data_IF_743498386866
#
_entry.id   IF_743498386866
#
_cell.length_a   1.000
_cell.length_b   1.000
_cell.length_c   1.000
_cell.angle_alpha   90.00
_cell.angle_beta   90.00
_cell.angle_gamma   90.00
#
_symmetry.space_group_name_H-M   'P 1'
#
loop_
_entity.id
_entity.type
_entity.pdbx_description
1 polymer ?
#
# COMPACT_ATOMS: atom_id res chain seq x y z
N UNK A 1 15.08 -32.44 15.96
CA UNK A 1 13.81 -32.97 16.63
C UNK A 1 13.65 -31.61 17.75
N UNK A 2 12.43 -31.08 17.39
CA UNK A 2 11.81 -30.26 18.84
C UNK A 2 10.35 -30.13 17.81
N UNK A 3 9.34 -30.90 17.66
CA UNK A 3 8.39 -30.61 17.18
C UNK A 3 7.77 -29.48 18.40
N UNK A 4 7.27 -28.24 17.47
CA UNK A 4 6.21 -27.22 18.46
C UNK A 4 4.90 -28.00 17.46
N UNK A 5 4.24 -28.94 17.87
CA UNK A 5 2.80 -29.34 17.63
C UNK A 5 1.40 -27.84 18.50
N UNK A 6 1.39 -27.55 17.77
CA UNK A 6 0.49 -26.54 18.29
C UNK A 6 -1.08 -27.15 17.82
N UNK A 7 -1.42 -27.01 19.25
CA UNK A 7 -2.70 -27.66 19.83
C UNK A 7 -4.15 -26.32 19.30
N UNK A 8 -4.47 -26.77 18.22
CA UNK A 8 -5.42 -25.45 17.59
C UNK A 8 -4.72 -24.16 17.12
N UNK A 9 -5.32 -24.28 15.57
CA UNK A 9 -5.04 -23.18 14.19
C UNK A 9 -4.95 -22.03 14.72
N UNK A 10 -5.08 -21.60 16.30
CA UNK A 10 -5.39 -20.08 16.64
C UNK A 10 -4.21 -19.32 16.50
N UNK A 11 -3.37 -18.32 15.50
CA UNK A 11 -2.75 -17.19 15.81
C UNK A 11 -3.40 -16.12 16.45
N UNK A 12 -3.48 -16.08 17.88
CA UNK A 12 -4.05 -14.90 17.86
C UNK A 12 -3.49 -13.48 18.08
N UNK A 13 -4.00 -11.98 18.14
CA UNK A 13 -3.26 -10.90 17.54
C UNK A 13 -2.06 -10.50 18.58
N UNK A 14 -1.79 -11.31 19.99
CA UNK A 14 -1.26 -10.76 20.65
C UNK A 14 0.26 -11.81 20.42
N UNK A 15 0.24 -12.60 19.46
CA UNK A 15 1.34 -12.80 19.30
C UNK A 15 2.24 -12.33 17.88
N UNK A 16 1.13 -11.49 17.24
CA UNK A 16 1.96 -10.72 16.31
C UNK A 16 2.65 -9.09 16.66
N UNK A 17 3.64 -8.91 16.16
CA UNK A 17 3.85 -7.86 16.34
C UNK A 17 3.61 -6.74 15.11
N UNK A 18 2.36 -6.20 15.74
CA UNK A 18 1.60 -4.69 14.87
C UNK A 18 2.23 -3.96 15.67
N UNK A 19 2.57 -2.48 14.57
CA UNK A 19 3.29 -1.37 14.79
C UNK A 19 2.42 -0.26 13.86
N UNK A 20 1.69 0.32 14.08
CA UNK A 20 0.68 1.20 13.39
C UNK A 20 2.03 2.79 12.82
N UNK A 21 2.47 2.66 11.56
CA UNK A 21 3.65 3.95 11.27
C UNK A 21 2.75 5.11 11.89
N UNK A 22 1.75 5.42 11.41
CA UNK A 22 1.50 6.70 12.06
C UNK A 22 1.06 7.12 13.24
N UNK A 23 0.17 6.00 13.95
CA UNK A 23 -0.01 6.61 15.20
C UNK A 23 1.13 6.02 16.24
N UNK A 24 1.54 5.03 16.14
CA UNK A 24 2.85 4.93 16.99
C UNK A 24 4.44 4.83 16.65
N UNK A 25 4.66 4.55 15.22
CA UNK A 25 6.25 4.83 15.26
C UNK A 25 6.44 6.32 14.59
N UNK A 26 5.39 6.73 14.19
CA UNK A 26 5.99 8.20 13.77
C UNK A 26 6.22 9.11 15.25
N UNK A 27 4.92 9.30 15.92
CA UNK A 27 5.69 10.09 17.40
C UNK A 27 6.58 9.60 17.99
N UNK A 28 6.62 8.32 18.48
CA UNK A 28 7.90 7.68 18.95
C UNK A 28 9.56 8.30 18.50
N UNK A 29 9.59 8.44 16.96
CA UNK A 29 10.57 8.51 16.86
C UNK A 29 10.63 10.28 16.27
N UNK A 30 9.46 11.12 16.03
CA UNK A 30 9.19 12.60 16.47
C UNK A 30 10.11 13.07 18.06
N UNK A 31 9.64 12.48 18.93
CA UNK A 31 9.93 12.12 20.72
C UNK A 31 11.71 11.97 20.46
N UNK A 32 12.40 11.32 19.56
CA UNK A 32 13.75 11.36 19.98
C UNK A 32 14.50 12.46 18.56
N UNK A 33 13.74 12.99 18.32
CA UNK A 33 14.40 14.03 17.63
C UNK A 33 14.55 15.45 18.44
N UNK A 34 15.95 15.76 18.46
CA UNK A 34 16.63 16.49 19.06
C UNK A 34 16.61 17.84 18.22
N UNK A 35 16.39 19.26 18.21
CA UNK A 35 16.58 20.15 17.52
C UNK A 35 18.17 20.85 18.09
N UNK A 36 19.15 21.32 17.50
CA UNK A 36 19.56 22.40 18.13
C UNK A 36 19.68 23.60 17.09
N UNK A 37 20.09 24.73 17.67
CA UNK A 37 20.12 26.28 16.80
C UNK A 37 21.62 26.61 16.74
N UNK A 38 22.09 26.70 15.68
CA UNK A 38 23.54 26.92 15.12
C UNK A 38 23.62 28.45 14.59
N UNK A 39 24.58 28.83 15.23
CA UNK A 39 24.77 30.42 14.67
C UNK A 39 24.60 31.02 13.31
N UNK A 40 23.70 31.73 13.24
CA UNK A 40 23.02 31.81 11.95
C UNK A 40 21.71 31.86 11.61
N UNK A 41 20.78 31.06 12.90
CA UNK A 41 19.57 31.23 12.92
C UNK A 41 18.89 29.73 12.06
N UNK A 42 20.15 28.97 11.70
CA UNK A 42 19.99 27.61 11.26
C UNK A 42 19.74 26.92 12.24
N UNK A 43 18.26 25.82 12.34
CA UNK A 43 18.20 24.94 13.19
C UNK A 43 18.25 23.80 12.57
N UNK A 44 19.57 22.67 13.48
CA UNK A 44 19.89 21.23 13.45
C UNK A 44 19.09 20.42 13.72
N UNK A 45 18.90 19.17 13.45
CA UNK A 45 18.32 18.14 13.48
C UNK A 45 18.95 16.57 13.88
N UNK A 46 18.83 16.44 15.05
CA UNK A 46 19.51 14.47 15.07
C UNK A 46 18.44 13.75 15.70
N UNK A 47 18.76 12.65 15.61
CA UNK A 47 18.22 11.38 15.87
C UNK A 47 18.81 10.86 16.78
N UNK A 48 18.06 10.46 18.04
CA UNK A 48 17.98 8.99 19.01
C UNK A 48 18.26 7.75 18.51
N UNK A 49 18.49 7.40 17.74
CA UNK A 49 18.14 6.49 16.90
C UNK A 49 18.33 5.21 18.13
N UNK A 50 19.66 4.59 18.75
CA UNK A 50 19.59 4.13 19.95
C UNK A 50 18.32 4.09 20.83
N UNK A 51 17.86 5.52 21.27
CA UNK A 51 16.58 5.33 21.81
C UNK A 51 15.27 4.99 21.06
N UNK A 52 15.27 5.25 19.96
CA UNK A 52 14.11 4.91 19.34
C UNK A 52 14.49 3.24 19.21
N UNK A 53 15.59 2.61 18.61
CA UNK A 53 15.39 1.02 18.66
C UNK A 53 14.81 0.46 19.93
N UNK A 54 15.32 0.84 21.19
CA UNK A 54 15.05 0.66 22.35
C UNK A 54 13.46 0.27 22.68
N UNK A 55 12.91 1.96 22.75
CA UNK A 55 11.86 1.95 22.71
C UNK A 55 10.71 1.08 21.68
N UNK A 56 11.09 0.50 20.84
CA UNK A 56 10.58 -0.47 19.65
C UNK A 56 11.00 -1.79 20.62
N UNK A 57 12.22 -2.38 20.60
CA UNK A 57 12.61 -3.20 21.11
C UNK A 57 11.50 -3.69 22.24
N UNK A 58 11.67 -2.79 23.06
CA UNK A 58 10.27 -3.08 24.29
C UNK A 58 9.28 -2.71 24.54
N UNK A 59 8.24 -1.99 23.08
CA UNK A 59 7.17 -2.16 23.28
C UNK A 59 6.37 -3.32 22.15
N UNK A 60 7.00 -3.57 21.20
CA UNK A 60 6.41 -4.34 20.21
C UNK A 60 7.10 -5.51 19.83
N UNK A 61 8.71 -5.93 20.49
CA UNK A 61 9.10 -7.31 20.37
C UNK A 61 9.41 -7.91 21.79
N UNK A 62 9.42 -7.68 22.47
CA UNK A 62 9.65 -7.42 24.38
C UNK A 62 8.48 -8.85 24.45
N UNK A 63 8.76 -9.88 24.65
CA UNK A 63 7.94 -11.09 24.76
C UNK A 63 7.10 -12.08 23.89
N UNK A 64 7.33 -11.55 22.37
CA UNK A 64 6.67 -12.44 21.71
C UNK A 64 7.31 -13.52 21.19
N UNK A 65 6.24 -14.05 21.00
CA UNK A 65 7.26 -15.90 20.50
C UNK A 65 8.28 -15.44 19.34
N UNK A 66 8.99 -16.46 18.62
CA UNK A 66 9.82 -16.11 17.59
C UNK A 66 8.87 -17.66 16.59
N UNK A 67 8.32 -17.05 15.92
CA UNK A 67 7.53 -17.41 14.36
C UNK A 67 8.53 -17.96 13.36
N UNK A 68 8.67 -19.36 13.52
CA UNK A 68 9.78 -20.28 12.36
C UNK A 68 8.74 -20.00 10.87
N UNK A 69 9.54 -19.65 9.81
CA UNK A 69 8.84 -19.41 8.41
C UNK A 69 8.15 -20.74 7.64
N UNK A 70 7.17 -20.82 7.23
CA UNK A 70 6.42 -21.38 6.22
C UNK A 70 7.11 -20.47 4.97
N UNK A 71 7.62 -21.39 3.94
CA UNK A 71 7.97 -20.72 2.67
C UNK A 71 6.77 -19.91 1.70
N UNK A 72 5.95 -19.29 2.40
CA UNK A 72 5.18 -18.78 1.37
C UNK A 72 4.97 -17.32 1.61
N UNK A 73 5.42 -16.11 0.57
CA UNK A 73 5.10 -14.81 0.56
C UNK A 73 3.74 -14.68 0.46
N UNK A 74 3.39 -13.66 2.08
CA UNK A 74 1.85 -13.85 2.58
C UNK A 74 1.60 -13.06 0.98
N UNK A 75 1.89 -11.77 0.83
CA UNK A 75 1.39 -11.25 0.24
C UNK A 75 1.34 -11.44 -1.81
N UNK A 76 1.54 -12.00 -2.14
CA UNK A 76 1.72 -12.30 -3.67
C UNK A 76 0.75 -13.50 -3.77
N UNK A 77 1.13 -14.45 -2.83
CA UNK A 77 -0.29 -15.49 -2.78
C UNK A 77 -1.31 -14.93 -2.55
N UNK A 78 -1.48 -14.28 -1.72
CA UNK A 78 -3.02 -13.51 -1.46
C UNK A 78 -3.70 -13.00 -2.38
N UNK A 79 -3.14 -12.26 -3.83
CA UNK A 79 -3.07 -11.15 -5.00
C UNK A 79 -4.30 -12.75 -5.74
N UNK A 80 -4.40 -14.05 -5.86
CA UNK A 80 -4.97 -14.96 -6.57
C UNK A 80 -6.51 -15.06 -6.27
N UNK A 81 -6.85 -14.24 -5.11
CA UNK A 81 -8.13 -15.13 -4.79
C UNK A 81 -9.30 -14.12 -4.43
N UNK A 82 -9.09 -12.69 -4.50
CA UNK A 82 -10.55 -11.90 -4.11
C UNK A 82 -9.96 -10.62 -4.54
N UNK A 83 -10.67 -10.48 -6.52
CA UNK A 83 -10.26 -9.35 -7.10
C UNK A 83 -11.34 -8.88 -7.84
N UNK A 84 -12.67 -8.80 -7.07
CA UNK A 84 -13.53 -8.76 -7.69
C UNK A 84 -14.10 -6.70 -7.23
N UNK A 85 -14.25 -6.16 -8.30
CA UNK A 85 -13.85 -4.43 -8.31
C UNK A 85 -14.94 -4.19 -7.31
N UNK A 86 -14.98 -3.10 -6.78
CA UNK A 86 -15.96 -2.15 -5.75
C UNK A 86 -16.97 -1.57 -6.58
N UNK A 87 -18.02 -1.67 -6.50
CA UNK A 87 -19.15 -0.97 -7.15
C UNK A 87 -18.52 0.93 -6.98
N UNK A 88 -18.84 1.47 -7.22
CA UNK A 88 -19.15 3.44 -7.52
C UNK A 88 -19.61 3.34 -6.09
N UNK A 89 -20.39 3.39 -6.04
CA UNK A 89 -21.06 3.91 -4.65
C UNK A 89 -20.56 3.28 -3.30
N UNK A 90 -19.52 2.58 -3.29
CA UNK A 90 -18.94 1.60 -1.94
C UNK A 90 -17.43 2.97 -1.80
N UNK A 91 -16.95 3.16 -3.37
CA UNK A 91 -15.77 4.18 -3.30
C UNK A 91 -16.08 5.29 -2.57
N UNK A 92 -17.16 5.85 -3.52
CA UNK A 92 -17.91 7.29 -3.05
C UNK A 92 -18.02 7.61 -1.71
N UNK A 93 -18.52 6.22 -1.00
CA UNK A 93 -19.03 6.33 0.05
C UNK A 93 -17.77 6.05 1.48
N UNK A 94 -16.78 4.99 1.02
CA UNK A 94 -15.25 5.02 1.84
C UNK A 94 -14.73 6.69 1.54
N UNK A 95 -14.74 7.15 0.15
CA UNK A 95 -14.47 8.46 0.26
C UNK A 95 -14.67 9.93 1.17
N UNK A 96 -16.33 9.68 1.52
CA UNK A 96 -17.39 10.48 2.41
C UNK A 96 -16.88 10.20 3.70
N UNK A 97 -16.54 9.08 4.38
CA UNK A 97 -16.22 8.63 5.46
C UNK A 97 -14.56 8.62 5.89
N UNK A 98 -13.80 8.93 5.01
CA UNK A 98 -11.95 8.93 5.53
C UNK A 98 -11.51 10.18 5.30
N UNK A 99 -11.71 11.01 5.92
CA UNK A 99 -11.79 12.50 5.95
C UNK A 99 -10.50 12.80 6.23
N UNK A 100 -9.71 12.59 6.79
CA UNK A 100 -8.41 12.69 7.65
C UNK A 100 -7.07 11.64 6.69
N UNK A 101 -6.10 11.86 6.58
CA UNK A 101 -4.83 10.96 6.15
C UNK A 101 -4.72 10.22 7.47
N UNK A 102 -5.09 10.36 8.52
CA UNK A 102 -4.84 9.69 9.60
C UNK A 102 -6.30 8.52 9.58
N UNK A 103 -7.07 8.36 9.15
CA UNK A 103 -8.34 7.97 8.41
C UNK A 103 -7.66 6.85 7.51
N UNK A 104 -7.17 7.13 6.27
CA UNK A 104 -6.91 6.75 5.34
C UNK A 104 -5.67 5.61 5.73
N UNK A 105 -4.71 5.50 6.76
CA UNK A 105 -3.85 5.17 7.63
C UNK A 105 -4.34 4.16 8.19
N UNK A 106 -5.20 4.63 9.09
CA UNK A 106 -6.04 3.07 9.85
C UNK A 106 -6.42 2.24 9.42
N UNK A 107 -7.32 2.88 8.24
CA UNK A 107 -8.15 2.03 7.23
C UNK A 107 -7.06 0.84 6.31
N UNK A 108 -5.90 1.38 5.59
CA UNK A 108 -5.12 0.59 5.04
C UNK A 108 -4.60 -0.44 5.74
N UNK A 109 -4.06 -0.13 7.21
CA UNK A 109 -3.70 -0.81 8.27
C UNK A 109 -4.69 -1.88 8.40
N UNK A 110 -5.69 -1.67 8.57
CA UNK A 110 -6.97 -2.74 9.46
C UNK A 110 -7.13 -3.93 8.17
N UNK A 111 -7.47 -2.89 6.95
CA UNK A 111 -7.13 -4.14 5.89
C UNK A 111 -6.02 -5.26 5.38
N UNK A 112 -5.08 -4.42 5.51
CA UNK A 112 -3.32 -5.27 5.53
C UNK A 112 -3.43 -6.34 6.53
N UNK A 113 -4.15 -5.98 7.76
CA UNK A 113 -4.29 -6.86 8.69
C UNK A 113 -4.73 -8.32 8.12
N UNK A 114 -6.51 -7.82 8.37
CA UNK A 114 -7.67 -8.38 7.43
C UNK A 114 -7.07 -9.67 6.63
N UNK A 115 -6.31 -8.87 5.37
CA UNK A 115 -5.68 -10.25 4.45
C UNK A 115 -4.85 -10.91 4.91
N UNK A 116 -3.53 -10.48 5.34
CA UNK A 116 -2.57 -11.52 6.60
C UNK A 116 -3.38 -12.59 6.78
N UNK A 117 -4.18 -12.53 7.70
CA UNK A 117 -4.88 -13.33 8.10
C UNK A 117 -5.87 -14.13 7.32
N UNK A 118 -6.61 -13.89 6.55
CA UNK A 118 -7.25 -14.36 4.97
C UNK A 118 -6.73 -15.04 4.13
N UNK A 119 -5.00 -14.62 4.06
CA UNK A 119 -4.29 -15.75 3.03
C UNK A 119 -4.12 -16.91 3.82
N UNK A 120 -4.09 -17.12 5.17
CA UNK A 120 -4.12 -18.37 5.82
C UNK A 120 -4.86 -19.27 6.21
N UNK A 121 -6.34 -18.37 6.74
CA UNK A 121 -7.55 -18.79 7.25
C UNK A 121 -8.55 -19.30 6.04
N UNK A 122 -8.62 -18.77 5.10
CA UNK A 122 -9.71 -17.87 3.89
C UNK A 122 -10.58 -17.31 4.87
N UNK A 123 -11.83 -17.36 4.48
CA UNK A 123 -13.10 -16.47 4.84
C UNK A 123 -14.26 -16.66 4.06
N UNK A 124 -15.38 -16.62 4.57
CA UNK A 124 -16.71 -16.42 3.68
C UNK A 124 -16.15 -15.32 3.01
N UNK A 125 -16.44 -15.43 1.50
CA UNK A 125 -16.33 -14.05 0.41
C UNK A 125 -17.48 -13.27 0.86
N UNK A 126 -18.40 -13.72 1.37
CA UNK A 126 -19.79 -12.92 1.16
C UNK A 126 -19.74 -12.13 2.73
N UNK A 127 -19.12 -12.63 3.86
CA UNK A 127 -18.90 -11.99 5.10
C UNK A 127 -18.61 -10.46 4.59
N UNK A 128 -19.18 -9.29 5.86
CA UNK A 128 -18.47 -8.12 5.21
C UNK A 128 -16.77 -7.84 6.23
N UNK A 129 -16.36 -7.41 5.51
CA UNK A 129 -14.93 -7.04 6.34
C UNK A 129 -14.94 -6.21 6.97
N UNK A 130 -15.58 -5.75 7.21
CA UNK A 130 -16.10 -4.80 8.62
C UNK A 130 -16.28 -5.86 10.04
N UNK A 131 -17.31 -6.63 9.70
CA UNK A 131 -17.71 -7.81 10.46
C UNK A 131 -16.16 -8.62 10.93
N UNK A 132 -15.56 -9.24 10.12
CA UNK A 132 -14.36 -10.43 10.04
C UNK A 132 -13.48 -9.51 10.93
N UNK A 133 -13.11 -8.14 10.44
CA UNK A 133 -12.23 -7.35 11.56
C UNK A 133 -12.51 -6.62 12.85
N UNK A 134 -13.77 -6.75 13.03
CA UNK A 134 -14.21 -6.79 14.63
C UNK A 134 -14.57 -8.24 15.25
N UNK A 135 -15.07 -9.18 14.62
CA UNK A 135 -15.59 -10.17 15.26
C UNK A 135 -14.76 -11.33 15.37
N UNK A 136 -13.81 -11.19 14.37
CA UNK A 136 -13.23 -12.72 14.08
C UNK A 136 -11.80 -12.17 14.06
N UNK A 137 -10.92 -11.39 13.88
CA UNK A 137 -9.80 -10.63 13.97
C UNK A 137 -10.05 -9.83 15.86
N UNK A 138 -10.91 -9.61 16.61
CA UNK A 138 -10.88 -9.22 17.60
C UNK A 138 -10.49 -7.50 17.79
N UNK A 139 -10.08 -6.86 16.39
CA UNK A 139 -9.78 -5.59 16.13
C UNK A 139 -10.28 -4.61 16.92
N UNK A 140 -10.23 -3.37 17.53
CA UNK A 140 -10.54 -2.56 18.11
C UNK A 140 -11.57 -1.65 16.75
N UNK A 141 -13.22 -1.14 17.91
CA UNK A 141 -13.83 -0.54 17.08
C UNK A 141 -13.14 0.84 16.30
N UNK A 142 -12.33 1.47 16.70
CA UNK A 142 -11.99 3.12 16.45
C UNK A 142 -10.96 2.37 14.87
N UNK A 143 -10.51 1.59 14.86
CA UNK A 143 -9.62 1.05 13.46
C UNK A 143 -9.93 0.30 12.45
N UNK A 144 -11.41 -0.57 13.35
CA UNK A 144 -12.49 -1.21 11.69
C UNK A 144 -13.41 -0.24 11.53
N UNK A 145 -14.25 0.66 11.97
CA UNK A 145 -15.06 1.95 11.61
C UNK A 145 -14.71 2.56 10.38
N UNK A 146 -13.69 2.46 10.44
CA UNK A 146 -13.00 3.49 8.96
C UNK A 146 -12.76 2.62 7.58
N UNK A 147 -13.14 1.39 8.00
CA UNK A 147 -13.02 0.84 6.94
C UNK A 147 -14.87 0.37 6.26
N UNK A 148 -15.35 1.34 4.91
CA UNK A 148 -16.79 1.16 4.64
C UNK A 148 -17.23 -0.25 4.65
N UNK A 149 -18.56 -0.69 4.59
CA UNK A 149 -18.66 -1.59 3.95
C UNK A 149 -18.73 -2.32 3.12
N UNK A 150 -17.61 -3.16 2.85
CA UNK A 150 -17.46 -3.96 1.77
C UNK A 150 -17.70 -5.54 2.06
N UNK A 151 -17.48 -6.07 0.99
CA UNK A 151 -16.99 -7.60 1.56
C UNK A 151 -16.01 -8.43 1.48
N UNK A 152 -15.80 -9.33 1.98
CA UNK A 152 -14.40 -9.75 1.78
C UNK A 152 -13.91 -10.14 0.44
N UNK A 153 -14.56 -10.50 -0.42
CA UNK A 153 -14.13 -10.49 -1.84
C UNK A 153 -13.92 -9.61 -2.70
N UNK A 154 -14.16 -8.45 -2.07
CA UNK A 154 -13.49 -7.18 -2.30
C UNK A 154 -12.48 -6.34 -1.70
N UNK A 155 -11.76 -7.12 -0.61
CA UNK A 155 -10.90 -6.73 -0.06
C UNK A 155 -9.40 -6.16 -0.20
N UNK A 156 -8.89 -6.94 -1.32
CA UNK A 156 -7.76 -6.45 -2.43
C UNK A 156 -7.96 -5.20 -2.84
N UNK A 157 -9.14 -5.50 -3.67
CA UNK A 157 -9.13 -3.94 -4.75
C UNK A 157 -9.56 -2.57 -2.91
N UNK A 158 -10.77 -2.86 -2.38
CA UNK A 158 -10.39 -2.07 -1.14
C UNK A 158 -8.73 -1.81 -0.50
N UNK A 159 -8.17 -2.68 -0.71
CA UNK A 159 -6.82 -2.68 -0.13
C UNK A 159 -6.10 -1.60 -1.17
N UNK A 160 -6.08 -2.02 -2.34
CA UNK A 160 -5.49 -0.97 -3.87
C UNK A 160 -5.68 0.97 -3.63
N UNK A 161 -7.17 0.86 -3.44
CA UNK A 161 -8.13 2.09 -3.39
C UNK A 161 -7.20 2.71 -2.00
N UNK A 162 -7.18 2.40 -1.00
CA UNK A 162 -6.73 2.85 0.27
C UNK A 162 -5.33 3.27 0.58
N UNK A 163 -4.47 2.60 -0.57
CA UNK A 163 -3.15 2.58 -0.50
C UNK A 163 -2.90 3.91 -1.92
N UNK A 164 -3.46 3.32 -2.86
CA UNK A 164 -3.56 4.78 -3.67
C UNK A 164 -3.72 6.04 -3.17
N UNK A 165 -5.09 6.08 -2.57
CA UNK A 165 -5.48 7.05 -2.05
C UNK A 165 -4.86 8.16 -0.87
N UNK A 166 -3.96 6.92 0.08
CA UNK A 166 -3.11 7.43 1.02
C UNK A 166 -1.29 8.06 -0.06
N UNK A 167 -1.04 7.24 -0.69
CA UNK A 167 -0.22 8.01 -1.81
C UNK A 167 -0.59 9.40 -2.22
N UNK A 168 -2.21 9.26 -2.66
CA UNK A 168 -2.75 10.59 -3.52
C UNK A 168 -2.33 11.76 -2.25
N UNK A 169 -2.74 11.82 -0.90
CA UNK A 169 -3.25 12.49 -0.49
C UNK A 169 -1.30 12.91 0.67
N UNK A 170 -0.63 12.17 -0.28
CA UNK A 170 1.30 12.60 0.27
C UNK A 170 2.05 12.73 -1.25
N UNK A 171 1.04 13.29 -2.23
CA UNK A 171 1.53 13.37 -3.59
C UNK A 171 3.02 14.28 -4.07
N UNK A 172 3.51 15.12 -2.56
CA UNK A 172 4.17 15.69 -2.64
C UNK A 172 5.80 14.95 -1.70
N UNK A 173 5.73 13.75 -1.18
CA UNK A 173 6.55 12.87 -0.84
C UNK A 173 7.29 11.76 -1.88
N UNK A 174 8.45 12.21 -1.39
CA UNK A 174 9.44 10.58 -2.50
C UNK A 174 9.04 9.74 -1.92
N UNK A 175 8.21 8.58 -1.72
CA UNK A 175 7.90 7.45 -1.01
C UNK A 175 8.74 6.00 -1.80
N UNK A 176 9.04 6.39 -3.19
CA UNK A 176 9.69 5.20 -4.49
C UNK A 176 11.31 5.32 -4.17
N UNK A 177 12.11 4.00 -4.27
CA UNK A 177 13.22 4.06 -4.81
C UNK A 177 13.80 5.25 -5.58
N UNK A 178 14.92 5.81 -5.49
CA UNK A 178 15.14 7.01 -6.56
C UNK A 178 15.21 6.85 -7.84
N UNK A 179 15.41 5.49 -8.47
CA UNK A 179 15.66 5.52 -9.52
C UNK A 179 14.15 5.53 -10.44
N UNK A 180 13.10 5.12 -9.65
CA UNK A 180 11.60 4.77 -9.90
C UNK A 180 11.16 6.68 -10.27
N UNK A 181 11.74 7.67 -9.92
CA UNK A 181 11.60 9.06 -9.75
C UNK A 181 12.03 10.12 -10.47
N UNK A 182 12.09 9.46 -12.06
CA UNK A 182 12.94 10.21 -12.89
C UNK A 182 12.01 10.94 -13.24
N UNK A 183 11.94 12.13 -14.02
CA UNK A 183 10.46 12.90 -14.19
C UNK A 183 10.96 12.98 -15.86
N UNK A 184 9.22 13.34 -16.01
CA UNK A 184 9.26 13.27 -17.28
C UNK A 184 9.25 14.61 -18.35
N UNK A 185 10.41 14.51 -19.43
CA UNK A 185 10.47 15.37 -20.40
C UNK A 185 8.58 16.37 -20.94
N UNK A 186 9.23 17.48 -21.52
CA UNK A 186 8.08 17.97 -21.89
C UNK A 186 7.53 17.26 -23.20
N UNK A 187 7.85 16.83 -23.85
CA UNK A 187 7.63 15.80 -25.15
C UNK A 187 6.87 14.50 -24.26
N UNK A 188 7.42 14.09 -23.59
CA UNK A 188 6.83 12.96 -23.12
C UNK A 188 5.48 13.18 -21.95
N UNK A 189 5.51 14.30 -21.65
CA UNK A 189 4.36 14.74 -20.60
C UNK A 189 2.78 15.29 -21.79
N UNK A 190 3.44 15.68 -22.51
CA UNK A 190 2.55 16.01 -24.27
C UNK A 190 1.77 14.80 -24.58
N UNK A 191 2.59 13.55 -25.12
CA UNK A 191 1.86 12.59 -25.37
C UNK A 191 1.28 11.80 -24.02
N UNK A 192 1.85 11.71 -22.88
CA UNK A 192 1.18 11.28 -21.57
C UNK A 192 -0.82 11.97 -21.52
N UNK A 193 -0.58 12.86 -21.77
CA UNK A 193 -1.76 13.95 -21.73
C UNK A 193 -2.85 13.38 -22.75
N UNK A 194 -2.33 13.36 -24.19
CA UNK A 194 -3.09 12.67 -25.13
C UNK A 194 -3.68 11.24 -24.69
N UNK A 195 -3.02 10.51 -24.42
CA UNK A 195 -3.14 8.94 -23.63
C UNK A 195 -4.16 9.32 -22.44
N UNK A 196 -4.13 10.01 -21.04
CA UNK A 196 -5.11 10.43 -20.17
C UNK A 196 -6.23 10.72 -20.59
N UNK A 197 -6.28 11.61 -22.16
CA UNK A 197 -7.68 12.14 -22.31
C UNK A 197 -8.96 11.09 -23.11
N UNK A 198 -8.28 10.18 -23.34
CA UNK A 198 -9.08 8.83 -24.05
C UNK A 198 -9.06 7.77 -22.94
N UNK A 199 -8.12 7.26 -22.44
CA UNK A 199 -7.87 5.94 -21.51
C UNK A 199 -8.97 6.42 -19.86
N UNK A 200 -9.42 5.46 -19.10
CA UNK A 200 -9.81 5.34 -17.56
C UNK A 200 -8.99 5.86 -17.19
N UNK A 201 -8.73 6.90 -16.17
CA UNK A 201 -7.64 7.66 -15.53
C UNK A 201 -7.46 6.59 -14.38
N UNK A 202 -8.94 6.78 -13.97
CA UNK A 202 -9.26 6.06 -12.44
C UNK A 202 -8.62 4.75 -12.25
N UNK A 203 -8.63 3.72 -13.55
CA UNK A 203 -7.89 2.00 -13.62
C UNK A 203 -6.59 2.66 -13.70
N UNK A 204 -6.06 3.23 -14.78
CA UNK A 204 -4.96 3.40 -15.14
C UNK A 204 -4.32 3.71 -14.06
N UNK A 205 -4.37 5.02 -12.91
CA UNK A 205 -3.51 5.38 -12.14
C UNK A 205 -4.03 4.66 -10.73
N UNK A 206 -4.62 3.06 -10.86
CA UNK A 206 -4.62 2.38 -9.49
C UNK A 206 -3.85 1.34 -10.20
N UNK A 207 -3.40 0.89 -11.71
CA UNK A 207 -3.09 -0.22 -11.56
C UNK A 207 -1.66 0.20 -11.76
N UNK A 208 -1.36 1.27 -11.81
CA UNK A 208 0.15 1.73 -11.75
C UNK A 208 0.48 2.35 -10.89
N UNK A 209 -0.27 2.85 -9.44
CA UNK A 209 0.00 2.66 -8.18
C UNK A 209 0.11 1.12 -7.42
N UNK A 210 0.00 0.49 -8.20
CA UNK A 210 -0.01 -1.00 -7.67
C UNK A 210 0.86 -1.76 -7.77
N UNK A 211 1.66 -1.55 -9.38
CA UNK A 211 3.24 -1.63 -9.73
C UNK A 211 3.85 -1.00 -8.94
N UNK A 212 4.22 0.15 -8.72
CA UNK A 212 5.07 0.87 -8.26
C UNK A 212 5.23 0.47 -6.77
N UNK A 213 4.09 0.01 -6.03
CA UNK A 213 3.70 0.00 -4.39
C UNK A 213 4.49 -1.74 -4.52
N UNK A 214 4.35 -2.53 -5.14
CA UNK A 214 4.07 -4.07 -5.13
C UNK A 214 6.03 -4.75 -5.46
N UNK A 215 5.93 -3.81 -7.15
CA UNK A 215 6.71 -4.71 -7.67
C UNK A 215 8.25 -3.77 -7.89
N UNK A 216 8.36 -2.22 -7.41
CA UNK A 216 8.99 -1.86 -7.18
C UNK A 216 10.32 -1.47 -5.70
N UNK A 217 10.01 -2.41 -4.71
CA UNK A 217 10.38 -2.32 -3.13
C UNK A 217 11.57 -3.33 -3.17
N UNK A 218 12.31 -2.90 -2.56
CA UNK A 218 13.45 -3.81 -2.42
C UNK A 218 13.79 -4.99 -1.64
N UNK A 219 12.39 -5.44 -1.12
CA UNK A 219 11.92 -6.67 -0.13
C UNK A 219 12.62 -7.41 -0.91
N UNK A 220 12.40 -7.23 -2.01
CA UNK A 220 12.97 -9.40 -2.72
C UNK A 220 13.64 -8.64 -3.90
N UNK A 221 14.70 -9.26 -3.80
CA UNK A 221 15.78 -8.48 -5.17
C UNK A 221 15.65 -9.43 -6.32
N UNK A 222 15.15 -10.61 -6.46
CA UNK A 222 14.80 -11.12 -7.62
C UNK A 222 13.22 -11.67 -8.30
N UNK A 223 12.39 -10.63 -7.60
CA UNK A 223 11.37 -10.46 -8.07
C UNK A 223 10.69 -9.13 -8.57
N UNK A 224 11.60 -8.09 -8.68
CA UNK A 224 11.78 -6.92 -8.33
C UNK A 224 11.84 -6.33 -9.58
N UNK A 225 10.63 -5.24 -10.55
CA UNK A 225 10.79 -4.86 -11.58
C UNK A 225 11.66 -3.99 -12.25
N UNK A 226 12.56 -3.70 -13.17
CA UNK A 226 13.85 -2.62 -13.39
C UNK A 226 13.10 -1.23 -13.58
N UNK A 227 13.97 -0.30 -13.81
CA UNK A 227 13.58 1.25 -14.27
C UNK A 227 13.71 1.51 -15.37
N UNK A 228 14.50 0.95 -16.10
CA UNK A 228 14.94 0.44 -17.62
C UNK A 228 13.30 0.24 -18.46
N UNK A 229 12.62 -0.83 -17.81
CA UNK A 229 11.72 -1.13 -18.64
C UNK A 229 10.77 -0.48 -18.87
N UNK A 230 10.04 -0.29 -20.21
CA UNK A 230 9.05 0.11 -20.77
C UNK A 230 7.91 0.15 -19.79
N UNK A 231 7.20 1.39 -19.53
CA UNK A 231 5.37 1.08 -19.17
C UNK A 231 4.55 0.55 -19.68
N UNK A 232 4.38 0.90 -20.71
CA UNK A 232 2.97 0.07 -21.81
C UNK A 232 3.16 -1.42 -21.73
N UNK A 233 4.67 -2.02 -21.97
CA UNK A 233 4.39 -3.47 -21.92
C UNK A 233 4.37 -3.94 -20.45
N UNK A 234 4.60 -3.40 -19.64
CA UNK A 234 4.80 -3.47 -17.90
C UNK A 234 2.78 -3.36 -17.95
N UNK A 235 2.28 -2.44 -18.13
CA UNK A 235 1.18 -2.70 -17.94
C UNK A 235 0.10 -3.77 -18.47
N UNK A 236 0.30 -3.93 -19.70
CA UNK A 236 0.18 -4.81 -20.50
C UNK A 236 0.07 -6.38 -19.66
N UNK A 237 1.05 -6.71 -19.71
CA UNK A 237 1.38 -8.14 -18.78
C UNK A 237 0.85 -8.17 -17.29
N UNK A 238 0.94 -6.80 -16.65
CA UNK A 238 0.34 -6.53 -15.39
C UNK A 238 -1.33 -6.96 -15.14
N UNK A 239 -2.00 -6.04 -16.27
CA UNK A 239 -3.47 -6.58 -16.61
C UNK A 239 -4.00 -7.79 -17.05
N UNK A 240 -2.94 -8.45 -17.91
CA UNK A 240 -3.50 -9.88 -18.54
C UNK A 240 -3.09 -11.05 -17.68
N UNK A 241 -1.74 -10.67 -16.44
CA UNK A 241 -1.87 -11.44 -15.02
C UNK A 241 -3.15 -11.22 -14.40
N UNK A 242 -4.00 -10.29 -13.93
CA UNK A 242 -5.05 -10.31 -13.47
C UNK A 242 -6.60 -10.35 -14.37
N UNK A 243 -6.52 -11.04 -15.48
CA UNK A 243 -7.47 -10.90 -16.41
C UNK A 243 -8.51 -9.84 -16.52
N UNK A 244 -7.84 -9.16 -16.48
CA UNK A 244 -7.85 -7.06 -16.78
C UNK A 244 -8.02 -6.98 -17.95
N UNK A 245 -9.22 -6.38 -18.72
CA UNK A 245 -9.08 -5.83 -20.33
C UNK A 245 -7.82 -4.90 -20.36
N UNK A 246 -7.64 -4.76 -21.67
CA UNK A 246 -6.76 -3.81 -21.71
C UNK A 246 -7.38 -2.34 -21.68
N UNK A 247 -6.46 -1.19 -21.33
CA UNK A 247 -6.55 0.20 -21.13
C UNK A 247 -7.10 0.66 -22.56
N UNK A 248 -7.94 1.47 -23.02
CA UNK A 248 -8.18 2.46 -24.16
C UNK A 248 -7.11 3.22 -24.67
N UNK A 249 -6.51 3.05 -25.68
CA UNK A 249 -5.89 3.93 -26.22
C UNK A 249 -4.12 3.77 -25.95
N UNK A 250 -3.64 2.85 -25.10
CA UNK A 250 -2.72 2.35 -24.25
C UNK A 250 -1.73 2.08 -25.72
N UNK A 251 -1.88 1.94 -26.95
CA UNK A 251 -0.86 2.41 -28.28
C UNK A 251 -0.60 3.93 -28.21
N UNK A 252 -1.09 4.92 -27.73
CA UNK A 252 -1.12 6.21 -28.01
C UNK A 252 0.16 6.90 -26.47
N UNK A 253 0.32 5.95 -25.75
CA UNK A 253 1.05 5.88 -24.57
C UNK A 253 2.54 5.99 -24.94
N UNK A 254 3.37 6.83 -24.76
CA UNK A 254 4.69 6.86 -25.60
C UNK A 254 5.18 5.53 -25.09
N UNK A 255 6.48 4.99 -26.15
CA UNK A 255 7.06 4.10 -26.11
C UNK A 255 8.56 4.56 -24.79
N UNK A 256 8.92 5.78 -25.19
CA UNK A 256 9.77 6.03 -24.48
C UNK A 256 9.99 6.33 -22.82
N UNK A 257 9.16 5.83 -22.51
CA UNK A 257 8.41 6.39 -21.08
C UNK A 257 8.96 5.20 -20.26
N UNK A 258 9.15 4.97 -19.50
CA UNK A 258 10.16 4.25 -18.81
C UNK A 258 9.19 4.03 -17.14
N UNK A 259 9.16 2.62 -16.39
CA UNK A 259 9.19 2.74 -15.28
C UNK A 259 9.85 3.49 -14.17
N UNK A 260 10.74 3.91 -14.60
CA UNK A 260 12.23 4.94 -13.75
C UNK A 260 11.31 6.05 -13.77
N UNK A 261 10.46 6.46 -14.59
CA UNK A 261 9.33 7.84 -14.94
C UNK A 261 7.97 7.65 -14.02
N UNK A 262 7.63 6.56 -13.45
CA UNK A 262 6.28 5.88 -13.23
C UNK A 262 5.63 6.71 -12.16
N UNK A 263 6.49 7.08 -11.22
CA UNK A 263 6.19 8.04 -9.94
C UNK A 263 5.78 9.27 -10.69
N UNK A 264 6.12 10.08 -11.70
CA UNK A 264 6.15 11.19 -12.33
C UNK A 264 4.80 10.99 -13.52
N UNK A 265 4.79 9.96 -13.87
CA UNK A 265 3.44 9.55 -14.69
C UNK A 265 2.30 9.28 -13.88
N UNK A 266 2.32 8.50 -12.83
CA UNK A 266 1.59 8.17 -11.70
C UNK A 266 0.54 9.48 -11.32
N UNK A 267 1.72 10.43 -10.96
CA UNK A 267 1.50 11.92 -10.31
C UNK A 267 0.67 12.58 -11.24
N UNK A 268 1.15 12.40 -12.59
CA UNK A 268 0.41 13.46 -13.89
C UNK A 268 -0.99 12.83 -14.16
N UNK A 269 -1.35 11.48 -13.63
CA UNK A 269 -2.16 11.14 -13.90
C UNK A 269 -3.69 11.60 -12.94
N UNK A 270 -3.18 11.32 -11.59
CA UNK A 270 -3.52 11.74 -10.24
C UNK A 270 -4.22 13.36 -10.39
N UNK A 271 -3.25 14.45 -10.76
CA UNK A 271 -3.56 15.81 -11.07
C UNK A 271 -4.62 15.97 -12.31
N UNK A 272 -4.28 15.02 -13.81
CA UNK A 272 -5.36 15.22 -14.29
C UNK A 272 -6.93 14.77 -14.00
N UNK A 273 -6.69 13.51 -12.93
CA UNK A 273 -8.52 13.24 -12.54
C UNK A 273 -8.46 14.73 -11.50
N UNK A 274 -8.18 15.02 -11.26
CA UNK A 274 -8.55 16.19 -10.08
C UNK A 274 -9.32 17.28 -11.42
N UNK A 275 -8.63 17.88 -12.03
CA UNK A 275 -9.39 18.77 -12.82
C UNK A 275 -10.79 18.52 -13.75
#
# INVERSE_FOLDING_TARGET
GLKILFPDNRISETQLTLCHPERELLPLVLAKCHYTLKKGGETDSSYDLQGVQTQLARRFFSGKPLIQRSHSSPLTLLLSVLQEPLKGSVCSSMKAVLRSYTDVCDAVFAVEIGLRFLGKTGGDRQCQLLSYLTDSLQMKPQISSTVAKSRLEHSIFTWQLLTCWKSELMLNRKQLPSEFQQELSEEERKGLKVFLAVTDVDVFALELHEILLLKTSDAVPDEGYQAHWDIKSTLEVHLEQKDLPTLLGLESLPEEITLGQGADVWRAAVEFKRR
#
